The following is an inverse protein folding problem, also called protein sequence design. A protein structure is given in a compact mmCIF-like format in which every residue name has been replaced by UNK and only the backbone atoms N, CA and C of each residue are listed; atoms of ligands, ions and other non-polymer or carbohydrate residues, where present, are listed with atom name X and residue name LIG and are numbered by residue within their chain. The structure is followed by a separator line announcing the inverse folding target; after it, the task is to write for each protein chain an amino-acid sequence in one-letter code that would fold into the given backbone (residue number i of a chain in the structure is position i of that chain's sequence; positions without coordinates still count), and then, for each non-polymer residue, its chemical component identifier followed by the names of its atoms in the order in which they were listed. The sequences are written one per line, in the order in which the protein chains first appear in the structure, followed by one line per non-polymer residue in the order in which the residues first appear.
data_IF_982934876788
#
_entry.id   IF_982934876788
#
_cell.length_a   1.000
_cell.length_b   1.000
_cell.length_c   1.000
_cell.angle_alpha   90.00
_cell.angle_beta   90.00
_cell.angle_gamma   90.00
#
_symmetry.space_group_name_H-M   'P 1'
#
loop_
_entity.id
_entity.type
_entity.pdbx_description
1 polymer ?
#
# COMPACT_ATOMS: atom_id res chain seq x y z
N UNK A 1 -15.54 -22.80 28.92
CA UNK A 1 -14.84 -23.10 27.77
C UNK A 1 -13.46 -22.92 27.53
N UNK A 2 -12.58 -24.03 27.65
CA UNK A 2 -11.21 -23.85 27.49
C UNK A 2 -10.68 -23.76 26.40
N UNK A 3 -9.89 -22.31 26.63
CA UNK A 3 -8.84 -22.32 25.05
C UNK A 3 -7.83 -23.18 24.98
N UNK A 4 -7.73 -23.73 23.69
CA UNK A 4 -7.31 -24.99 23.61
C UNK A 4 -5.76 -24.51 23.00
N UNK A 5 -5.56 -23.31 22.41
CA UNK A 5 -4.22 -22.31 21.67
C UNK A 5 -4.81 -21.04 21.55
N UNK A 6 -3.25 -20.12 21.69
CA UNK A 6 -3.62 -19.11 21.32
C UNK A 6 -2.80 -18.67 19.98
N UNK A 7 -3.05 -17.98 18.89
CA UNK A 7 -1.94 -17.75 17.94
C UNK A 7 -1.55 -16.03 18.03
N UNK A 8 -0.42 -15.57 18.40
CA UNK A 8 -0.03 -14.39 18.13
C UNK A 8 1.20 -13.78 17.48
N UNK A 9 -0.02 -13.03 16.53
CA UNK A 9 1.24 -12.04 15.48
C UNK A 9 2.03 -11.07 16.21
N UNK A 10 3.48 -11.02 16.10
CA UNK A 10 4.10 -9.83 16.59
C UNK A 10 4.27 -9.31 15.02
N UNK A 11 3.97 -7.90 15.17
CA UNK A 11 4.33 -7.24 13.92
C UNK A 11 5.48 -6.62 14.24
N UNK A 12 6.24 -6.54 12.74
CA UNK A 12 7.58 -6.28 13.09
C UNK A 12 7.95 -5.35 11.82
N UNK A 13 8.74 -4.62 12.33
CA UNK A 13 9.45 -3.13 11.24
C UNK A 13 10.84 -3.90 10.48
N UNK A 14 10.70 -3.45 8.87
CA UNK A 14 11.54 -3.26 8.62
C UNK A 14 11.78 -1.87 7.71
N UNK A 15 12.73 -1.07 8.20
CA UNK A 15 13.16 0.19 7.60
C UNK A 15 14.02 -0.06 6.56
N UNK A 16 14.16 0.62 5.72
CA UNK A 16 15.19 0.80 4.51
C UNK A 16 14.81 -0.02 3.66
N UNK A 17 13.64 -1.15 3.71
CA UNK A 17 13.53 -1.74 2.48
C UNK A 17 12.75 -1.52 1.19
N UNK A 18 12.27 -0.43 1.04
CA UNK A 18 12.04 0.54 0.05
C UNK A 18 13.03 1.27 -0.85
N UNK A 19 14.58 1.45 -0.29
CA UNK A 19 15.48 2.09 -0.25
C UNK A 19 15.39 2.16 -2.14
N UNK A 20 16.07 0.77 -2.75
CA UNK A 20 15.91 0.23 -4.18
C UNK A 20 15.26 0.90 -4.81
N UNK A 21 13.71 0.64 -4.93
CA UNK A 21 12.96 1.23 -5.65
C UNK A 21 12.10 2.19 -5.45
N UNK A 22 12.65 3.44 -4.38
CA UNK A 22 12.23 4.73 -4.36
C UNK A 22 13.40 4.89 -4.83
N UNK A 23 14.97 5.10 -4.90
CA UNK A 23 15.54 5.15 -5.85
C UNK A 23 15.68 4.85 -7.45
N UNK A 24 15.61 3.68 -7.65
CA UNK A 24 15.02 3.41 -9.26
C UNK A 24 13.90 4.54 -9.55
N UNK A 25 12.79 5.11 -8.76
CA UNK A 25 11.60 5.44 -9.33
C UNK A 25 12.03 7.43 -9.14
N UNK A 26 13.20 7.63 -8.40
CA UNK A 26 13.96 9.02 -8.43
C UNK A 26 12.79 10.49 -7.78
N UNK A 27 12.72 11.12 -9.03
CA UNK A 27 11.63 12.45 -8.96
C UNK A 27 10.21 11.91 -9.45
N UNK A 28 10.59 10.59 -9.41
CA UNK A 28 8.88 10.04 -10.08
C UNK A 28 8.56 8.96 -8.83
N UNK A 29 8.68 9.00 -7.44
CA UNK A 29 8.26 7.83 -6.49
C UNK A 29 7.40 8.65 -6.27
N UNK A 30 6.61 9.14 -6.74
CA UNK A 30 4.81 9.65 -6.35
C UNK A 30 4.32 9.25 -7.09
N UNK A 31 3.63 8.11 -7.91
CA UNK A 31 2.53 7.73 -8.79
C UNK A 31 1.36 6.72 -8.14
N UNK A 32 0.64 6.40 -8.67
CA UNK A 32 -0.18 5.35 -8.31
C UNK A 32 0.40 3.64 -8.40
N UNK A 33 0.46 3.23 -7.81
CA UNK A 33 1.35 2.14 -7.39
C UNK A 33 0.32 1.16 -6.65
N UNK A 34 0.48 -0.19 -7.29
CA UNK A 34 -0.09 -1.58 -6.95
C UNK A 34 0.98 -2.13 -6.33
N UNK A 35 0.90 -2.56 -5.10
CA UNK A 35 1.98 -3.62 -4.46
C UNK A 35 1.29 -5.45 -4.78
N UNK A 36 1.88 -6.15 -5.96
CA UNK A 36 1.31 -7.45 -5.68
C UNK A 36 2.49 -8.61 -4.92
N UNK A 37 1.58 -9.70 -4.37
CA UNK A 37 2.60 -10.31 -3.81
C UNK A 37 1.61 -11.33 -3.31
N UNK A 38 2.21 -12.73 -3.24
CA UNK A 38 1.55 -14.02 -2.25
C UNK A 38 1.12 -13.44 -0.74
N UNK A 39 0.77 -14.25 0.26
CA UNK A 39 0.36 -14.12 1.25
C UNK A 39 1.90 -14.33 1.99
N UNK A 40 1.87 -13.12 3.16
CA UNK A 40 3.47 -13.36 3.82
C UNK A 40 4.44 -13.10 2.71
N UNK A 41 4.10 -12.20 1.49
CA UNK A 41 5.53 -11.68 0.81
C UNK A 41 5.96 -10.21 1.19
N UNK A 42 5.84 -9.87 2.17
CA UNK A 42 6.45 -8.15 2.76
C UNK A 42 5.80 -7.49 2.06
N UNK A 43 4.56 -7.42 1.58
CA UNK A 43 3.67 -5.83 0.95
C UNK A 43 3.59 -4.83 1.95
N UNK A 44 2.48 -5.25 3.00
CA UNK A 44 2.44 -3.99 4.08
C UNK A 44 4.05 -3.60 4.44
N UNK A 45 4.70 -4.04 5.12
CA UNK A 45 6.15 -3.61 4.86
C UNK A 45 6.57 -2.91 3.79
N UNK A 46 6.57 -3.39 2.50
CA UNK A 46 7.60 -2.30 1.57
C UNK A 46 6.16 -1.03 1.70
N UNK A 47 4.88 -1.41 1.70
CA UNK A 47 4.01 -0.35 1.75
C UNK A 47 4.40 0.66 2.73
N UNK A 48 4.55 0.70 4.03
CA UNK A 48 4.79 1.42 5.17
C UNK A 48 6.41 1.95 5.41
N UNK A 49 7.01 1.18 4.88
CA UNK A 49 8.45 1.65 4.43
C UNK A 49 8.63 3.35 3.01
N UNK A 50 7.57 2.90 2.34
CA UNK A 50 7.80 3.40 1.20
C UNK A 50 7.05 4.62 1.50
N UNK A 51 5.78 4.68 2.37
CA UNK A 51 4.77 5.75 3.48
C UNK A 51 5.80 6.55 4.01
N UNK A 52 6.57 6.09 5.11
CA UNK A 52 7.39 6.61 6.02
C UNK A 52 8.53 7.19 4.91
N UNK A 53 9.55 7.09 4.15
CA UNK A 53 10.90 7.82 3.59
C UNK A 53 9.88 8.83 2.40
N UNK A 54 8.78 8.92 1.49
CA UNK A 54 7.79 9.44 0.96
C UNK A 54 7.74 10.42 2.08
N UNK A 55 7.16 10.46 2.98
CA UNK A 55 6.77 11.55 4.75
C UNK A 55 8.13 12.32 4.78
N UNK A 56 8.73 11.55 4.71
CA UNK A 56 10.26 12.31 5.24
C UNK A 56 10.88 12.83 4.46
N UNK A 57 10.67 12.67 2.68
CA UNK A 57 11.28 13.38 1.88
C UNK A 57 9.96 14.75 1.11
N UNK A 58 9.20 15.13 2.28
CA UNK A 58 8.51 16.02 2.41
C UNK A 58 6.67 15.87 1.89
N UNK A 59 6.64 15.19 1.15
CA UNK A 59 5.06 14.64 1.21
C UNK A 59 4.01 14.57 2.16
N UNK A 60 2.96 14.87 1.95
CA UNK A 60 1.96 14.96 3.30
C UNK A 60 1.06 13.34 2.83
N UNK A 61 1.19 12.59 3.60
CA UNK A 61 0.87 10.92 3.98
C UNK A 61 -0.53 10.65 4.38
N UNK A 62 -1.35 10.20 3.99
CA UNK A 62 -2.59 9.80 4.75
C UNK A 62 -2.62 8.15 4.81
N UNK A 63 -2.91 7.58 5.98
CA UNK A 63 -2.78 5.91 6.02
C UNK A 63 -4.28 5.86 6.17
N UNK A 64 -5.07 4.73 5.15
CA UNK A 64 -6.42 4.09 5.70
C UNK A 64 -5.95 2.79 6.24
N UNK A 65 -5.88 2.80 7.73
CA UNK A 65 -5.44 1.74 7.99
C UNK A 65 -6.68 0.44 8.74
N UNK A 66 -7.75 -0.14 8.15
CA UNK A 66 -8.48 -0.76 8.55
C UNK A 66 -8.65 -1.94 9.83
N UNK A 67 -6.96 -2.54 9.41
CA UNK A 67 -6.86 -3.71 10.17
C UNK A 67 -6.11 -3.76 11.16
N UNK A 68 -5.15 -2.27 11.30
CA UNK A 68 -4.16 -2.03 11.97
C UNK A 68 -3.04 -2.86 11.67
N UNK A 69 -2.27 -2.85 10.47
CA UNK A 69 -1.81 -3.67 10.48
C UNK A 69 -0.47 -2.50 9.48
N UNK A 70 -0.55 -1.45 8.94
CA UNK A 70 0.20 -0.61 8.56
C UNK A 70 1.36 0.38 9.88
N UNK A 71 -0.07 1.20 10.51
CA UNK A 71 0.73 1.59 11.65
C UNK A 71 0.82 0.94 13.15
N UNK A 72 -0.03 0.04 13.63
CA UNK A 72 0.05 -0.70 13.86
C UNK A 72 -0.91 -0.09 15.62
N UNK A 73 -1.51 0.92 15.38
CA UNK A 73 -2.15 1.86 16.28
C UNK A 73 -2.51 1.81 17.25
N UNK A 74 -2.13 2.36 18.62
CA UNK A 74 -2.65 1.59 19.77
C UNK A 74 -3.00 3.15 20.86
N UNK A 75 -4.60 2.96 20.74
CA UNK A 75 -5.16 4.35 21.30
C UNK A 75 -4.86 5.73 20.64
N UNK A 76 -4.79 5.30 19.02
CA UNK A 76 -4.67 6.47 17.86
C UNK A 76 -3.53 7.03 18.05
N UNK A 77 -2.70 5.97 18.60
CA UNK A 77 -1.05 6.52 18.19
C UNK A 77 -0.29 5.60 17.49
N UNK A 78 -0.03 5.56 16.46
CA UNK A 78 0.81 4.73 15.21
C UNK A 78 2.06 3.94 16.62
N UNK A 79 2.21 2.57 16.43
CA UNK A 79 3.18 2.20 16.90
C UNK A 79 4.37 1.81 16.05
N UNK A 80 4.42 1.64 15.08
CA UNK A 80 4.80 1.78 13.84
C UNK A 80 5.66 3.04 13.30
N UNK A 81 6.68 3.11 12.62
CA UNK A 81 7.12 4.31 12.02
C UNK A 81 6.63 4.21 10.61
N UNK A 82 5.43 6.05 10.54
CA UNK A 82 4.80 5.88 9.65
C UNK A 82 5.67 7.10 8.64
N UNK A 83 6.30 7.90 9.05
CA UNK A 83 6.49 9.47 8.90
C UNK A 83 6.18 10.69 9.34
N UNK A 84 6.99 11.58 9.32
CA UNK A 84 6.87 12.49 10.22
C UNK A 84 5.54 13.53 9.60
N UNK A 85 5.43 13.43 8.35
CA UNK A 85 3.95 14.06 7.99
C UNK A 85 2.90 13.07 7.42
N UNK A 86 2.75 12.08 8.13
CA UNK A 86 1.76 11.35 7.97
C UNK A 86 0.68 11.13 9.33
N UNK A 87 -0.65 11.00 8.76
CA UNK A 87 -1.89 10.71 9.21
C UNK A 87 -2.22 9.50 8.96
N UNK A 88 -2.98 9.21 10.19
CA UNK A 88 -3.24 7.10 10.10
C UNK A 88 -4.66 7.56 10.69
N UNK A 89 -5.60 7.29 9.91
CA UNK A 89 -6.75 6.90 10.04
C UNK A 89 -7.12 4.97 10.19
N UNK A 90 -7.27 5.07 11.34
CA UNK A 90 -7.37 3.28 11.80
C UNK A 90 -8.58 3.01 12.39
N UNK A 91 -9.01 1.76 12.17
CA UNK A 91 -9.91 0.45 12.51
C UNK A 91 -11.33 0.95 12.16
N UNK A 92 -11.43 2.07 10.97
CA UNK A 92 -12.40 2.39 9.57
C UNK A 92 -12.73 1.52 8.22
N UNK A 93 -13.75 1.38 7.45
CA UNK A 93 -13.83 0.56 6.82
C UNK A 93 -12.76 1.41 5.38
N UNK A 94 -11.86 1.05 4.47
CA UNK A 94 -10.61 1.60 3.82
C UNK A 94 -11.74 2.64 2.96
N UNK A 95 -12.29 2.51 2.14
CA UNK A 95 -13.16 3.40 1.22
C UNK A 95 -13.66 5.01 2.49
N UNK A 96 -14.49 4.59 3.61
CA UNK A 96 -14.73 5.90 4.37
C UNK A 96 -13.20 6.69 5.11
N UNK A 97 -12.13 5.79 5.28
CA UNK A 97 -10.63 6.07 5.29
C UNK A 97 -10.57 7.28 4.58
N UNK A 98 -10.07 6.85 3.29
CA UNK A 98 -9.52 7.02 2.13
C UNK A 98 -10.82 8.66 1.63
N UNK A 99 -12.36 8.32 1.81
CA UNK A 99 -12.82 10.02 1.97
C UNK A 99 -12.67 10.69 2.88
N UNK A 100 -12.76 10.49 4.39
CA UNK A 100 -12.46 11.78 5.19
C UNK A 100 -10.61 12.23 4.98
N UNK A 101 -10.01 11.47 4.59
CA UNK A 101 -8.79 12.06 4.33
C UNK A 101 -8.73 12.66 3.17
N UNK A 102 -9.03 12.72 2.12
CA UNK A 102 -9.57 13.60 0.86
C UNK A 102 -10.02 14.86 1.53
N UNK A 103 -10.97 14.47 2.19
CA UNK A 103 -11.82 15.87 2.56
C UNK A 103 -10.98 17.04 3.68
N UNK A 104 -10.48 15.75 4.88
CA UNK A 104 -9.72 16.82 6.20
C UNK A 104 -8.59 17.11 5.76
N UNK A 105 -7.35 16.68 4.67
CA UNK A 105 -6.09 16.62 5.00
C UNK A 105 -5.59 16.75 3.81
N UNK A 106 -6.18 16.96 2.60
CA UNK A 106 -5.86 16.76 0.89
C UNK A 106 -4.27 16.22 1.10
N UNK A 107 -3.85 14.89 1.09
CA UNK A 107 -2.84 14.62 1.04
C UNK A 107 -2.45 14.66 -0.26
N UNK A 108 -0.84 14.80 -0.44
CA UNK A 108 -0.14 14.01 -1.67
C UNK A 108 -0.36 12.86 -1.93
N UNK A 109 0.00 11.99 -1.26
CA UNK A 109 -0.49 10.22 -1.00
C UNK A 109 -1.25 9.66 0.02
N UNK A 110 -2.03 8.73 -0.63
CA UNK A 110 -2.67 8.09 0.20
C UNK A 110 -2.58 6.81 -0.17
N UNK A 111 -1.80 5.93 1.40
CA UNK A 111 -1.53 4.63 1.37
C UNK A 111 -2.57 3.56 1.56
N UNK A 112 -3.09 2.79 1.13
CA UNK A 112 -4.28 1.99 2.01
C UNK A 112 -3.74 0.14 1.58
N UNK A 113 -4.05 -0.47 2.72
CA UNK A 113 -3.71 -2.28 2.68
C UNK A 113 -4.62 -3.01 1.75
N UNK A 114 -4.77 -3.72 1.87
CA UNK A 114 -5.45 -5.24 0.48
C UNK A 114 -6.55 -4.31 -0.07
N UNK A 115 -6.48 -4.04 -1.30
CA UNK A 115 -7.38 -3.62 -2.05
C UNK A 115 -8.11 -5.00 -2.33
N UNK A 116 -10.20 -5.26 -2.44
CA UNK A 116 -10.84 -6.40 -2.30
C UNK A 116 -11.89 -6.01 -3.03
N UNK A 117 -12.46 -4.96 -2.61
CA UNK A 117 -13.82 -4.62 -2.28
C UNK A 117 -14.34 -3.41 -3.69
N UNK A 118 -15.39 -3.88 -4.09
CA UNK A 118 -15.88 -2.54 -5.26
C UNK A 118 -15.51 -1.14 -5.14
N UNK A 119 -15.85 -1.26 -3.40
CA UNK A 119 -16.15 0.05 -2.89
C UNK A 119 -14.03 0.88 -2.84
N UNK A 120 -13.47 -0.23 -2.20
CA UNK A 120 -12.27 0.32 -2.45
C UNK A 120 -11.66 1.02 -4.04
N UNK A 121 -12.00 0.20 -5.13
CA UNK A 121 -11.78 1.20 -6.14
C UNK A 121 -12.55 2.06 -6.24
N UNK A 122 -13.68 2.59 -5.85
CA UNK A 122 -14.12 3.62 -5.63
C UNK A 122 -13.21 4.60 -5.17
N UNK A 123 -13.21 4.45 -4.15
CA UNK A 123 -12.61 5.39 -3.21
C UNK A 123 -11.04 5.94 -3.79
N UNK A 124 -10.42 4.70 -4.21
CA UNK A 124 -9.27 4.73 -4.83
C UNK A 124 -9.13 5.77 -6.47
N UNK A 125 -10.61 5.63 -6.77
CA UNK A 125 -9.85 6.38 -8.27
C UNK A 125 -10.61 7.95 -7.87
N UNK A 126 -11.38 8.17 -6.58
CA UNK A 126 -12.02 9.58 -5.99
C UNK A 126 -10.87 10.19 -5.41
N UNK A 127 -9.59 9.85 -5.00
CA UNK A 127 -8.28 9.74 -4.54
C UNK A 127 -7.39 10.56 -5.63
N UNK A 128 -7.54 9.57 -6.46
CA UNK A 128 -6.46 10.11 -8.17
C UNK A 128 -7.19 10.85 -8.40
N UNK A 129 -8.51 11.19 -9.09
CA UNK A 129 -9.16 12.16 -9.25
C UNK A 129 -9.21 13.41 -8.58
N UNK A 130 -9.43 13.50 -7.02
CA UNK A 130 -8.70 14.62 -5.94
C UNK A 130 -7.35 15.13 -6.50
N UNK A 131 -6.18 14.33 -6.80
CA UNK A 131 -5.06 15.06 -7.19
C UNK A 131 -4.15 14.06 -6.19
N UNK A 132 -4.35 13.30 -5.53
CA UNK A 132 -3.73 12.50 -4.42
C UNK A 132 -3.11 11.39 -5.49
N UNK A 133 -1.81 10.79 -5.10
CA UNK A 133 -1.25 9.70 -5.51
C UNK A 133 -1.92 7.97 -4.34
N UNK A 134 -2.24 7.13 -5.17
CA UNK A 134 -2.44 5.97 -3.86
C UNK A 134 -1.47 5.02 -4.62
N UNK A 135 -0.75 4.50 -3.31
CA UNK A 135 0.15 3.25 -3.43
C UNK A 135 -1.38 2.13 -2.13
N UNK A 136 -1.35 0.86 -2.95
CA UNK A 136 -1.73 0.28 -2.26
C UNK A 136 -1.30 -1.66 -2.33
N UNK A 137 -1.86 -2.40 -1.60
CA UNK A 137 -1.39 -3.57 -1.75
C UNK A 137 -2.64 -4.58 -2.22
N UNK A 138 -2.30 -5.51 -2.95
CA UNK A 138 -3.16 -6.54 -3.36
C UNK A 138 -2.15 -7.81 -3.34
N UNK A 139 -3.04 -9.13 -2.64
CA UNK A 139 -2.99 -10.58 -3.23
C UNK A 139 -3.36 -10.97 -4.54
N UNK A 140 -1.89 -11.73 -4.76
CA UNK A 140 -1.56 -11.74 -6.09
C UNK A 140 -0.30 -13.07 -6.47
N UNK A 141 -0.23 -13.30 -7.71
CA UNK A 141 1.23 -14.00 -7.93
C UNK A 141 2.07 -12.97 -8.95
N UNK A 142 1.21 -12.14 -9.51
CA UNK A 142 1.50 -11.77 -10.45
C UNK A 142 0.49 -10.51 -11.24
N UNK A 143 0.59 -10.03 -12.17
CA UNK A 143 -0.19 -9.04 -12.80
C UNK A 143 -1.63 -9.58 -13.52
N UNK A 144 -1.31 -10.72 -13.73
CA UNK A 144 -2.50 -11.80 -14.83
C UNK A 144 -3.45 -12.03 -13.74
N UNK A 145 -3.09 -12.87 -12.04
CA UNK A 145 -4.06 -12.99 -11.31
C UNK A 145 -4.69 -11.97 -10.85
N UNK A 146 -4.17 -10.62 -10.68
CA UNK A 146 -4.57 -9.40 -10.13
C UNK A 146 -5.78 -9.09 -11.29
N UNK A 147 -5.67 -9.07 -12.64
CA UNK A 147 -5.85 -8.90 -13.81
C UNK A 147 -7.35 -9.93 -13.99
N UNK A 148 -7.44 -11.23 -13.48
CA UNK A 148 -8.11 -12.11 -13.61
C UNK A 148 -9.08 -11.70 -12.65
N UNK A 149 -9.25 -11.39 -11.38
CA UNK A 149 -9.86 -10.87 -10.22
C UNK A 149 -10.33 -9.56 -10.35
N UNK A 150 -10.20 -8.69 -10.78
CA UNK A 150 -10.34 -7.29 -10.48
C UNK A 150 -10.78 -6.55 -12.15
N UNK A 151 -10.37 -7.07 -13.18
CA UNK A 151 -10.24 -6.33 -14.63
C UNK A 151 -9.11 -5.49 -14.75
N UNK A 152 -8.96 -5.94 -16.44
CA UNK A 152 -7.44 -5.21 -16.16
C UNK A 152 -7.83 -3.66 -16.93
N UNK A 153 -8.96 -3.38 -17.57
CA UNK A 153 -8.84 -1.66 -17.75
C UNK A 153 -9.43 -1.03 -16.66
N UNK A 154 -9.89 -1.72 -15.25
CA UNK A 154 -9.76 -0.66 -14.18
C UNK A 154 -8.78 -0.94 -13.02
N UNK A 155 -7.94 -1.43 -13.24
CA UNK A 155 -6.27 -1.67 -13.18
C UNK A 155 -5.22 -0.86 -13.76
N UNK A 156 -5.24 -0.96 -15.17
CA UNK A 156 -4.60 0.21 -16.52
C UNK A 156 -5.31 1.54 -15.87
N UNK A 157 -6.67 1.93 -15.37
CA UNK A 157 -7.15 3.47 -15.32
C UNK A 157 -6.52 3.63 -13.89
N UNK A 158 -6.31 3.21 -12.88
CA UNK A 158 -6.27 3.44 -11.25
C UNK A 158 -4.56 3.62 -10.94
N UNK A 159 -3.71 2.54 -11.91
CA UNK A 159 -2.53 2.63 -11.41
C UNK A 159 -1.43 2.59 -12.70
N UNK A 160 -0.69 3.46 -12.23
CA UNK A 160 0.95 3.85 -13.32
C UNK A 160 1.68 2.68 -13.25
N UNK A 161 1.76 2.12 -11.83
CA UNK A 161 2.82 1.00 -11.57
C UNK A 161 2.54 -0.32 -11.01
N UNK A 162 2.79 -1.28 -11.44
CA UNK A 162 2.45 -2.94 -10.45
C UNK A 162 4.13 -3.32 -9.56
N UNK A 163 4.35 -3.41 -8.42
CA UNK A 163 5.57 -3.54 -8.01
C UNK A 163 5.14 -5.32 -7.42
N UNK A 164 5.87 -6.10 -8.06
CA UNK A 164 5.15 -7.33 -8.10
C UNK A 164 6.79 -8.25 -7.36
N UNK A 165 6.51 -8.83 -6.32
CA UNK A 165 7.36 -9.40 -5.06
C UNK A 165 6.74 -11.04 -5.30
N UNK A 166 8.65 -11.43 -5.03
CA UNK A 166 8.62 -12.80 -5.17
C UNK A 166 7.86 -13.73 -4.53
N UNK A 167 7.72 -13.43 -2.96
CA UNK A 167 6.67 -14.20 -1.81
C UNK A 167 7.58 -14.99 -0.81
N UNK A 168 6.68 -16.45 -0.28
CA UNK A 168 7.59 -16.52 1.10
C UNK A 168 8.62 -17.15 1.35
N UNK A 169 9.77 -17.37 -0.01
CA UNK A 169 11.17 -18.17 -0.07
C UNK A 169 12.02 -16.59 -0.23
N UNK A 170 11.55 -15.30 -0.53
CA UNK A 170 12.60 -14.20 -1.22
C UNK A 170 11.40 -13.16 -0.43
N UNK A 171 11.00 -13.23 1.17
CA UNK A 171 10.08 -11.99 1.38
C UNK A 171 10.65 -10.57 1.52
N UNK A 172 9.83 -10.04 0.66
CA UNK A 172 10.11 -8.10 0.52
C UNK A 172 10.92 -8.22 -0.80
N UNK A 173 11.32 -9.19 -1.79
CA UNK A 173 12.38 -8.82 -2.42
C UNK A 173 11.56 -8.88 -4.03
N UNK A 174 11.54 -7.93 -4.64
CA UNK A 174 11.03 -7.31 -6.09
C UNK A 174 11.58 -8.45 -7.20
N UNK A 175 10.74 -9.05 -7.40
CA UNK A 175 10.36 -9.43 -8.85
C UNK A 175 10.78 -8.97 -10.05
N UNK A 176 9.53 -7.96 -10.19
CA UNK A 176 9.95 -6.94 -11.16
C UNK A 176 8.98 -5.67 -11.58
N UNK A 177 9.13 -4.46 -11.40
CA UNK A 177 8.08 -3.57 -11.92
C UNK A 177 7.22 -3.77 -13.10
N UNK A 178 6.81 -3.47 -13.60
CA UNK A 178 5.80 -3.20 -14.52
C UNK A 178 5.01 -1.87 -14.59
N UNK A 179 4.40 -1.10 -15.62
CA UNK A 179 3.55 -0.25 -15.68
C UNK A 179 2.13 -0.69 -15.83
N UNK A 180 0.65 0.25 -15.27
CA UNK A 180 -0.71 -0.29 -14.99
C UNK A 180 -1.22 -1.71 -16.17
N UNK A 181 0.14 -1.39 -17.51
CA UNK A 181 -0.91 -2.26 -18.48
C UNK A 181 0.05 -3.89 -18.58
N UNK A 182 0.94 -3.79 -17.54
CA UNK A 182 1.62 -5.01 -17.25
C UNK A 182 2.68 -5.20 -18.24
N UNK A 183 3.26 -3.86 -18.71
CA UNK A 183 4.71 -4.25 -19.61
C UNK A 183 5.86 -4.26 -18.43
N UNK A 184 6.90 -4.68 -18.85
CA UNK A 184 7.98 -4.82 -17.92
C UNK A 184 8.40 -3.47 -18.03
N UNK A 185 9.02 -2.55 -17.18
CA UNK A 185 9.59 -1.32 -17.35
C UNK A 185 10.97 -1.85 -16.35
N UNK A 186 11.67 -2.65 -15.57
CA UNK A 186 12.76 -3.37 -15.10
C UNK A 186 13.01 -3.89 -13.80
N UNK A 187 13.90 -4.91 -13.68
CA UNK A 187 14.81 -5.24 -13.52
C UNK A 187 16.07 -5.46 -13.78
#
# INVERSE_FOLDING_TARGET
KNIGSINVRIAGEIKNCADDVLRFFGRNALKNTLIISPVCGGKTTLLRDMARQLSEDGATVGIADERGEIAACYMGVPQLDVGIRTDVIDGCPKADAISMLIRTMSPELICADEIGAEEDFSAMREAALSGAFVICTAHGRDEEDIYKKFGYQRIAEIFDRLIVLEGRNNIGKIKYIANGRGEKICL
#
